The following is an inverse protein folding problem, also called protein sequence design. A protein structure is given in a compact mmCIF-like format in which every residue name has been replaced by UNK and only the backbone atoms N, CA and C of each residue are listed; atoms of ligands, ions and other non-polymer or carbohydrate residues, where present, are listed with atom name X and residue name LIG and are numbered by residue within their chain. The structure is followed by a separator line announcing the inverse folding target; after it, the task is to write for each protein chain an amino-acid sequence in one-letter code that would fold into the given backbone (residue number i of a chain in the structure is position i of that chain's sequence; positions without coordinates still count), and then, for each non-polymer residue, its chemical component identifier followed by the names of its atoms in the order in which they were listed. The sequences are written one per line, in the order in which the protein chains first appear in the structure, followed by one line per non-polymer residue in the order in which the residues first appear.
data_IF_432776645185
#
_entry.id   IF_432776645185
#
_cell.length_a   1.000
_cell.length_b   1.000
_cell.length_c   1.000
_cell.angle_alpha   90.00
_cell.angle_beta   90.00
_cell.angle_gamma   90.00
#
_symmetry.space_group_name_H-M   'P 1'
#
loop_
_entity.id
_entity.type
_entity.pdbx_description
1 polymer ?
#
# COMPACT_ATOMS: atom_id res chain seq x y z
N UNK A 1 -67.04 -49.79 44.39
CA UNK A 1 -67.02 -50.86 43.01
C UNK A 1 -66.68 -49.33 42.01
N UNK A 2 -65.78 -49.23 41.84
CA UNK A 2 -64.63 -47.95 40.90
C UNK A 2 -63.31 -48.78 40.48
N UNK A 3 -63.17 -49.26 38.85
CA UNK A 3 -62.14 -49.42 38.56
C UNK A 3 -61.53 -48.57 38.17
N UNK A 4 -60.19 -47.93 38.56
CA UNK A 4 -59.17 -47.39 38.00
C UNK A 4 -58.49 -47.49 37.13
N UNK A 5 -59.12 -47.10 35.66
CA UNK A 5 -58.04 -47.69 34.78
C UNK A 5 -56.80 -46.82 34.49
N UNK A 6 -56.04 -47.20 34.80
CA UNK A 6 -54.70 -46.61 34.51
C UNK A 6 -54.32 -46.76 32.97
N UNK A 7 -53.77 -45.56 32.46
CA UNK A 7 -53.56 -45.02 31.22
C UNK A 7 -52.46 -45.36 31.23
N UNK A 8 -51.25 -46.18 30.33
CA UNK A 8 -50.00 -45.99 30.34
C UNK A 8 -49.75 -45.08 29.03
N UNK A 9 -49.00 -43.84 29.44
CA UNK A 9 -48.28 -43.11 28.00
C UNK A 9 -47.41 -43.34 27.82
N UNK A 10 -47.47 -44.04 26.79
CA UNK A 10 -46.12 -44.83 25.81
C UNK A 10 -44.69 -43.45 25.86
N UNK A 11 -44.04 -43.08 25.87
CA UNK A 11 -43.32 -42.29 25.64
C UNK A 11 -42.35 -42.03 24.33
N UNK A 12 -43.10 -41.79 23.50
CA UNK A 12 -42.32 -41.71 21.98
C UNK A 12 -41.36 -40.78 21.73
N UNK A 13 -40.41 -41.46 22.17
CA UNK A 13 -38.50 -41.35 21.89
C UNK A 13 -38.93 -40.65 20.49
N UNK A 14 -38.51 -39.60 20.21
CA UNK A 14 -38.18 -38.42 19.15
C UNK A 14 -36.95 -38.76 19.05
N UNK A 15 -37.12 -39.82 17.43
CA UNK A 15 -34.92 -39.83 16.69
C UNK A 15 -35.10 -39.05 16.65
N UNK A 16 -33.87 -37.86 17.11
CA UNK A 16 -33.32 -36.96 16.68
C UNK A 16 -32.57 -37.47 15.26
N UNK A 17 -32.82 -36.82 13.97
CA UNK A 17 -32.25 -37.09 12.90
C UNK A 17 -30.54 -36.56 12.73
N UNK A 18 -29.73 -37.78 12.81
CA UNK A 18 -28.33 -37.90 12.91
C UNK A 18 -28.00 -37.24 11.12
N UNK A 19 -27.98 -35.88 11.18
CA UNK A 19 -27.71 -35.44 9.91
C UNK A 19 -26.91 -34.80 10.85
N UNK A 20 -25.73 -34.93 11.54
CA UNK A 20 -24.31 -34.19 11.81
C UNK A 20 -23.67 -33.75 10.10
N UNK A 21 -23.84 -32.67 9.84
CA UNK A 21 -23.52 -32.68 8.45
C UNK A 21 -21.76 -33.04 8.42
N UNK A 22 -21.52 -34.21 7.94
CA UNK A 22 -19.86 -34.53 7.71
C UNK A 22 -19.57 -32.95 7.19
N UNK A 23 -18.75 -32.06 8.11
CA UNK A 23 -17.72 -30.69 8.06
C UNK A 23 -16.82 -31.48 7.10
N UNK A 24 -17.44 -30.86 5.52
CA UNK A 24 -16.31 -31.27 4.52
C UNK A 24 -15.12 -30.81 4.64
N UNK A 25 -14.16 -30.86 5.29
CA UNK A 25 -12.89 -30.75 5.51
C UNK A 25 -12.43 -29.83 4.67
N UNK A 26 -12.00 -28.80 4.65
CA UNK A 26 -11.72 -27.54 3.45
C UNK A 26 -10.45 -27.80 2.67
N UNK A 27 -10.44 -28.00 1.51
CA UNK A 27 -9.62 -28.45 0.55
C UNK A 27 -8.79 -27.70 0.83
N UNK A 28 -7.34 -28.24 -0.18
CA UNK A 28 -5.89 -27.52 -0.33
C UNK A 28 -5.59 -25.82 -0.23
N UNK A 29 -6.69 -25.56 -1.54
CA UNK A 29 -6.90 -24.03 -1.59
C UNK A 29 -7.41 -22.87 -0.52
N UNK A 30 -8.64 -24.01 0.22
CA UNK A 30 -9.64 -23.44 1.16
C UNK A 30 -8.27 -23.00 2.31
N UNK A 31 -7.76 -24.23 2.77
CA UNK A 31 -6.78 -23.95 3.74
C UNK A 31 -5.52 -23.03 3.64
N UNK A 32 -5.29 -22.61 2.39
CA UNK A 32 -4.06 -21.66 1.76
C UNK A 32 -5.01 -19.98 2.02
N UNK A 33 -6.09 -19.90 2.01
CA UNK A 33 -6.70 -19.05 2.13
C UNK A 33 -7.17 -18.40 3.35
N UNK A 34 -6.96 -19.27 4.48
CA UNK A 34 -7.65 -18.83 5.99
C UNK A 34 -6.55 -18.18 6.26
N UNK A 35 -7.00 -17.23 7.40
CA UNK A 35 -6.06 -16.62 7.41
C UNK A 35 -5.31 -17.10 8.87
N UNK A 36 -3.97 -17.16 8.85
CA UNK A 36 -3.13 -17.94 9.88
C UNK A 36 -2.69 -17.08 10.61
N UNK A 37 -2.32 -16.98 11.76
CA UNK A 37 -1.30 -16.23 12.28
C UNK A 37 0.19 -16.87 11.67
N UNK A 38 1.13 -15.61 11.30
CA UNK A 38 2.40 -15.89 10.02
C UNK A 38 3.40 -15.78 11.73
N UNK A 39 4.44 -17.20 11.47
CA UNK A 39 5.42 -17.06 12.30
C UNK A 39 6.24 -15.40 12.27
N UNK A 40 6.65 -15.13 13.10
CA UNK A 40 7.04 -13.85 12.98
C UNK A 40 8.72 -13.93 11.77
N UNK A 41 9.69 -14.65 12.25
CA UNK A 41 10.74 -14.72 11.59
C UNK A 41 10.22 -14.83 9.74
N UNK A 42 9.43 -15.70 9.66
CA UNK A 42 8.85 -15.89 8.09
C UNK A 42 8.36 -14.41 7.82
N UNK A 43 7.60 -13.73 8.55
CA UNK A 43 7.27 -12.39 8.25
C UNK A 43 8.92 -11.55 7.96
N UNK A 44 9.66 -11.39 8.68
CA UNK A 44 10.73 -10.89 8.85
C UNK A 44 11.66 -11.21 7.17
N UNK A 45 11.50 -12.36 7.40
CA UNK A 45 12.46 -13.15 5.98
C UNK A 45 11.76 -12.68 5.00
N UNK A 46 10.44 -13.28 4.85
CA UNK A 46 9.27 -12.48 3.52
C UNK A 46 9.79 -10.91 2.68
N UNK A 47 9.73 -10.15 3.95
CA UNK A 47 9.71 -8.89 3.82
C UNK A 47 10.79 -8.04 3.61
N UNK A 48 11.69 -8.79 4.23
CA UNK A 48 13.30 -8.57 3.64
C UNK A 48 13.25 -9.13 2.40
N UNK A 49 13.53 -10.09 1.91
CA UNK A 49 13.18 -10.24 0.18
C UNK A 49 12.47 -9.90 -0.21
N UNK A 50 11.00 -9.87 -0.80
CA UNK A 50 10.55 -8.90 -1.04
C UNK A 50 11.31 -7.42 -1.26
N UNK A 51 11.53 -6.70 -0.65
CA UNK A 51 12.23 -5.71 -0.40
C UNK A 51 13.57 -5.41 -1.19
N UNK A 52 14.52 -6.43 -0.77
CA UNK A 52 15.77 -6.56 -1.59
C UNK A 52 15.44 -7.19 -3.07
N UNK A 53 14.67 -8.14 -3.41
CA UNK A 53 14.22 -8.48 -4.95
C UNK A 53 13.63 -7.22 -5.52
N UNK A 54 12.54 -6.33 -4.66
CA UNK A 54 12.16 -4.72 -5.54
C UNK A 54 13.68 -4.36 -5.70
N UNK A 55 14.16 -3.92 -5.30
CA UNK A 55 15.49 -3.23 -5.14
C UNK A 55 16.55 -3.67 -6.24
N UNK A 56 16.35 -5.10 -6.27
CA UNK A 56 17.58 -5.55 -7.67
C UNK A 56 16.70 -5.31 -8.88
N UNK A 57 15.33 -5.44 -8.91
CA UNK A 57 14.57 -5.20 -10.56
C UNK A 57 14.58 -3.43 -10.73
N UNK A 58 14.21 -3.12 -9.29
CA UNK A 58 14.30 -1.34 -9.84
C UNK A 58 15.04 -1.16 -10.24
N UNK A 59 16.62 -1.54 -10.29
CA UNK A 59 17.88 -1.24 -10.58
C UNK A 59 18.32 -1.59 -11.65
N UNK A 60 17.77 -3.17 -11.91
CA UNK A 60 17.92 -3.47 -13.11
C UNK A 60 17.44 -3.03 -14.19
N UNK A 61 16.34 -1.76 -14.20
CA UNK A 61 15.76 -1.36 -15.27
C UNK A 61 16.76 -0.34 -15.91
N UNK A 62 17.15 -0.66 -17.28
CA UNK A 62 17.74 0.39 -18.30
C UNK A 62 17.51 1.55 -17.59
N UNK A 63 19.06 2.27 -17.43
CA UNK A 63 18.18 4.27 -17.23
C UNK A 63 18.20 4.69 -19.14
N UNK A 64 16.62 4.38 -19.30
CA UNK A 64 15.92 5.16 -20.67
C UNK A 64 16.32 6.88 -20.36
N UNK A 65 17.00 7.43 -19.60
CA UNK A 65 16.82 8.69 -19.84
C UNK A 65 16.52 9.34 -20.40
N UNK A 66 16.53 9.07 -21.82
CA UNK A 66 15.92 9.79 -23.36
C UNK A 66 14.48 9.51 -23.31
N UNK A 67 14.03 8.79 -23.05
CA UNK A 67 12.79 8.01 -23.06
C UNK A 67 12.25 8.47 -21.82
N UNK A 68 12.32 8.79 -20.95
CA UNK A 68 11.82 9.48 -19.57
C UNK A 68 11.70 10.65 -19.27
N UNK A 69 12.60 11.06 -19.80
CA UNK A 69 12.09 12.79 -20.39
C UNK A 69 11.74 13.06 -21.00
N UNK A 70 11.04 12.29 -22.08
CA UNK A 70 10.25 12.53 -22.92
C UNK A 70 8.35 12.12 -22.27
N UNK A 71 8.68 10.80 -21.99
CA UNK A 71 7.68 10.83 -20.94
C UNK A 71 7.18 11.99 -19.92
N UNK A 72 8.28 12.63 -19.56
CA UNK A 72 7.92 13.37 -18.45
C UNK A 72 6.96 14.67 -19.59
N UNK A 73 7.72 15.02 -19.95
CA UNK A 73 7.72 16.38 -21.67
C UNK A 73 6.09 15.95 -21.76
N UNK A 74 5.51 14.69 -22.11
CA UNK A 74 4.21 14.34 -22.26
C UNK A 74 3.08 14.25 -21.32
N UNK A 75 3.59 14.06 -19.75
CA UNK A 75 2.65 14.19 -19.06
C UNK A 75 2.70 15.13 -18.49
N UNK A 76 3.42 16.01 -18.76
CA UNK A 76 3.86 17.73 -18.23
C UNK A 76 2.59 18.35 -19.25
N UNK A 77 2.73 18.38 -20.32
CA UNK A 77 1.70 18.74 -21.60
C UNK A 77 0.28 18.63 -21.25
N UNK A 78 0.39 17.23 -20.65
CA UNK A 78 -1.18 16.46 -20.18
C UNK A 78 -1.91 17.52 -19.20
N UNK A 79 -0.87 17.56 -18.30
CA UNK A 79 -1.44 18.04 -16.95
C UNK A 79 -1.54 19.73 -17.15
N UNK A 80 -1.14 20.33 -18.58
CA UNK A 80 -1.27 21.75 -18.71
C UNK A 80 -2.63 21.56 -19.56
N UNK A 81 -2.96 20.56 -20.51
CA UNK A 81 -4.23 20.61 -20.75
C UNK A 81 -5.50 20.47 -20.23
N UNK A 82 -5.31 19.74 -19.13
CA UNK A 82 -6.50 19.25 -18.06
C UNK A 82 -6.57 20.36 -16.95
N UNK A 83 -5.31 21.52 -16.99
CA UNK A 83 -5.50 22.88 -16.34
C UNK A 83 -5.58 21.87 -15.10
N UNK A 84 -4.43 21.15 -14.46
CA UNK A 84 -4.29 20.99 -13.28
C UNK A 84 -2.83 20.53 -12.89
N UNK A 85 -1.87 21.39 -14.14
CA UNK A 85 -0.17 21.71 -13.66
C UNK A 85 -0.08 22.69 -12.59
N UNK A 86 0.05 22.67 -11.56
CA UNK A 86 -0.06 23.35 -10.48
C UNK A 86 1.77 23.21 -9.72
N UNK A 87 2.28 21.57 -10.14
CA UNK A 87 3.51 21.25 -9.23
C UNK A 87 4.60 22.33 -9.21
N UNK A 88 4.98 23.31 -10.37
CA UNK A 88 6.19 23.90 -10.49
C UNK A 88 5.48 25.23 -9.57
N UNK A 89 4.47 25.96 -9.78
CA UNK A 89 4.12 27.30 -8.72
C UNK A 89 4.58 26.74 -7.36
N UNK A 90 3.62 25.28 -7.01
CA UNK A 90 3.37 24.85 -5.61
C UNK A 90 5.36 24.64 -5.34
N UNK A 91 5.97 24.08 -6.33
CA UNK A 91 7.62 23.59 -5.91
C UNK A 91 7.93 25.27 -5.31
N UNK A 92 8.05 26.37 -6.13
CA UNK A 92 8.65 27.69 -6.21
C UNK A 92 8.04 28.14 -4.43
N UNK A 93 6.53 28.41 -4.93
CA UNK A 93 5.93 29.04 -3.59
C UNK A 93 6.44 28.04 -2.44
N UNK A 94 6.98 26.73 -2.16
CA UNK A 94 6.81 25.84 -0.38
C UNK A 94 8.51 25.88 -0.81
N UNK A 95 9.86 26.45 -1.81
CA UNK A 95 10.82 26.19 -1.69
C UNK A 95 11.14 27.82 -0.87
N UNK A 96 10.61 29.03 -1.43
CA UNK A 96 10.58 29.89 -0.68
C UNK A 96 10.44 29.85 0.80
N UNK A 97 10.28 28.84 1.57
CA UNK A 97 10.07 28.60 2.85
C UNK A 97 10.98 27.52 3.19
N UNK A 98 12.11 27.58 3.61
CA UNK A 98 13.69 26.83 3.84
C UNK A 98 13.10 25.73 5.31
N UNK A 99 12.66 25.56 5.89
CA UNK A 99 12.42 25.18 6.62
C UNK A 99 11.46 23.90 6.39
N UNK A 100 10.46 24.32 5.72
CA UNK A 100 9.30 24.11 5.33
C UNK A 100 9.53 22.48 4.37
N UNK A 101 10.64 23.66 3.11
CA UNK A 101 11.50 22.45 1.86
C UNK A 101 11.90 21.00 2.33
N UNK A 102 13.06 21.29 3.90
CA UNK A 102 13.66 21.02 4.29
C UNK A 102 13.09 19.59 5.24
N UNK A 103 12.07 19.76 5.81
CA UNK A 103 11.23 18.94 6.21
C UNK A 103 10.38 17.82 5.47
N UNK A 104 9.93 18.82 3.99
CA UNK A 104 9.29 17.70 3.38
C UNK A 104 10.07 16.89 2.68
N UNK A 105 11.95 17.19 2.27
CA UNK A 105 12.38 16.23 1.43
C UNK A 105 12.89 15.22 2.71
N UNK A 106 13.33 15.41 4.14
CA UNK A 106 13.12 14.51 4.46
C UNK A 106 11.99 13.48 5.37
N UNK A 107 10.68 14.17 4.87
CA UNK A 107 9.30 13.71 5.03
C UNK A 107 9.50 12.23 4.06
N UNK A 108 9.61 13.11 2.62
CA UNK A 108 9.69 12.43 1.02
C UNK A 108 10.33 11.19 1.53
N UNK A 109 11.99 11.43 2.09
CA UNK A 109 13.03 10.35 1.90
C UNK A 109 12.77 9.12 2.90
N UNK A 110 11.81 8.93 4.15
CA UNK A 110 12.13 8.27 5.35
C UNK A 110 10.36 8.21 5.82
N UNK A 111 9.41 8.73 5.63
CA UNK A 111 8.21 8.65 6.33
C UNK A 111 7.34 7.37 6.31
N UNK A 112 6.98 6.92 4.39
CA UNK A 112 7.07 6.35 3.61
C UNK A 112 7.41 4.66 4.35
N UNK A 113 8.63 4.50 4.67
CA UNK A 113 9.18 3.30 4.81
C UNK A 113 9.09 3.08 6.67
N UNK A 114 9.14 4.00 7.31
CA UNK A 114 8.71 4.28 8.75
C UNK A 114 7.13 3.80 9.06
N UNK A 115 6.30 4.45 8.43
CA UNK A 115 4.90 4.45 8.80
C UNK A 115 4.25 3.12 7.68
N UNK A 116 4.47 2.58 7.04
CA UNK A 116 3.96 1.86 6.14
C UNK A 116 4.66 0.34 7.22
N UNK A 117 6.12 0.12 7.95
CA UNK A 117 6.72 -0.76 8.94
C UNK A 117 5.67 -0.45 10.34
N UNK A 118 5.51 0.29 10.64
CA UNK A 118 4.64 0.59 11.83
C UNK A 118 3.32 0.17 11.21
N UNK A 119 2.71 0.16 10.97
CA UNK A 119 1.14 -0.08 10.12
C UNK A 119 1.40 -1.60 10.07
N UNK A 120 2.39 -2.57 9.04
CA UNK A 120 2.59 -3.71 9.18
C UNK A 120 2.77 -4.58 10.74
N UNK A 121 3.77 -3.97 11.72
CA UNK A 121 3.64 -4.02 12.97
C UNK A 121 2.38 -4.05 13.45
N UNK A 122 2.10 -2.80 13.72
CA UNK A 122 0.68 -3.09 14.35
C UNK A 122 -0.42 -4.03 14.06
N UNK A 123 -0.93 -4.22 12.76
CA UNK A 123 -1.59 -5.10 11.88
C UNK A 123 -0.96 -6.41 12.18
N UNK A 124 -0.22 -6.92 12.92
CA UNK A 124 0.81 -8.11 12.94
C UNK A 124 -0.05 -8.42 14.13
N UNK A 125 0.25 -7.64 15.88
CA UNK A 125 -0.01 -7.61 16.82
C UNK A 125 -1.54 -7.57 16.94
N UNK A 126 -2.22 -6.45 16.54
CA UNK A 126 -3.45 -6.29 16.97
C UNK A 126 -4.68 -6.89 16.08
N UNK A 127 -4.17 -7.07 14.79
CA UNK A 127 -5.23 -7.68 13.73
C UNK A 127 -4.77 -9.16 13.00
N UNK A 128 -4.33 -10.08 13.70
CA UNK A 128 -3.64 -10.96 12.93
C UNK A 128 -4.26 -11.60 11.81
N UNK A 129 -5.77 -11.39 12.09
CA UNK A 129 -6.39 -12.26 10.98
C UNK A 129 -6.98 -11.57 9.50
N UNK A 130 -6.04 -10.19 9.69
CA UNK A 130 -6.30 -8.95 8.82
C UNK A 130 -4.91 -8.96 8.25
N UNK A 131 -4.18 -9.49 8.59
CA UNK A 131 -2.27 -9.02 8.53
C UNK A 131 -2.31 -9.60 7.08
N UNK A 132 -2.42 -11.15 6.85
CA UNK A 132 -1.76 -11.59 5.56
C UNK A 132 -2.63 -11.08 4.41
N UNK A 133 -3.93 -10.68 4.77
CA UNK A 133 -4.81 -10.11 3.71
C UNK A 133 -4.00 -8.93 3.46
N UNK A 134 -4.10 -7.63 3.99
CA UNK A 134 -3.45 -6.81 4.42
C UNK A 134 -2.03 -6.24 3.42
N UNK A 135 -1.17 -7.26 3.69
CA UNK A 135 0.29 -7.62 3.57
C UNK A 135 0.28 -7.97 1.71
N UNK A 136 -0.56 -8.68 1.29
CA UNK A 136 -1.10 -9.23 0.37
C UNK A 136 -1.37 -8.23 -0.84
N UNK A 137 -2.68 -7.07 -0.52
CA UNK A 137 -2.60 -5.49 -0.93
C UNK A 137 -1.58 -4.97 -1.43
N UNK A 138 -0.62 -4.96 -0.39
CA UNK A 138 0.53 -3.90 -0.29
C UNK A 138 1.53 -4.66 -1.29
N UNK A 139 1.56 -6.13 -1.45
CA UNK A 139 2.92 -6.78 -2.17
C UNK A 139 2.34 -6.71 -3.80
N UNK A 140 0.88 -6.98 -3.66
CA UNK A 140 0.52 -6.83 -4.93
C UNK A 140 0.39 -5.76 -5.98
N UNK A 141 0.33 -4.57 -5.04
CA UNK A 141 0.51 -2.72 -5.31
C UNK A 141 1.73 -2.46 -5.84
N UNK A 142 2.87 -3.63 -5.23
CA UNK A 142 4.30 -2.85 -5.55
C UNK A 142 4.65 -3.92 -6.34
N UNK A 143 4.02 -5.00 -6.57
CA UNK A 143 4.61 -5.57 -7.79
C UNK A 143 4.07 -5.16 -9.03
N UNK A 144 2.57 -4.76 -9.14
CA UNK A 144 2.39 -4.38 -10.31
C UNK A 144 3.07 -2.86 -10.09
N UNK A 145 3.32 -2.16 -9.84
CA UNK A 145 4.06 -0.89 -9.68
C UNK A 145 5.68 -1.35 -10.45
N UNK A 146 6.20 -2.07 -10.63
CA UNK A 146 7.61 -2.92 -11.00
C UNK A 146 7.22 -3.08 -12.30
N UNK A 147 6.37 -3.57 -12.60
CA UNK A 147 5.87 -3.50 -14.02
C UNK A 147 5.58 -2.20 -14.68
N UNK A 148 4.92 -1.56 -13.89
CA UNK A 148 4.77 -0.12 -14.79
C UNK A 148 6.36 0.80 -14.38
N UNK A 149 6.84 0.72 -13.65
CA UNK A 149 8.22 1.14 -14.00
C UNK A 149 9.07 0.82 -15.42
N UNK A 150 9.05 -0.65 -15.70
CA UNK A 150 9.82 -1.63 -16.60
C UNK A 150 8.74 -0.97 -17.86
N UNK A 151 8.16 -0.30 -17.88
CA UNK A 151 7.02 -0.57 -19.31
C UNK A 151 7.00 1.07 -19.89
N UNK A 152 6.97 2.21 -18.63
CA UNK A 152 7.28 3.11 -18.91
C UNK A 152 7.85 4.12 -17.90
N UNK A 153 9.04 4.39 -17.82
CA UNK A 153 10.01 4.94 -16.97
C UNK A 153 9.87 6.19 -17.77
N UNK A 154 9.57 6.82 -16.32
CA UNK A 154 9.28 8.58 -15.92
C UNK A 154 10.45 9.12 -15.42
N UNK A 155 10.63 9.99 -15.89
CA UNK A 155 11.45 11.45 -15.05
C UNK A 155 10.94 12.18 -14.30
N UNK A 156 11.03 12.11 -13.28
CA UNK A 156 10.83 13.16 -12.15
C UNK A 156 10.75 14.27 -12.18
N UNK A 157 10.12 15.86 -12.19
CA UNK A 157 9.89 16.78 -12.73
C UNK A 157 10.96 17.52 -12.50
N UNK A 158 11.59 17.65 -11.01
CA UNK A 158 12.94 18.15 -11.00
C UNK A 158 14.08 17.90 -11.85
N UNK A 159 13.89 16.48 -12.86
CA UNK A 159 15.01 16.49 -13.47
C UNK A 159 14.32 16.52 -14.91
N UNK A 160 13.45 17.59 -15.31
CA UNK A 160 13.14 17.98 -16.59
C UNK A 160 14.21 19.04 -17.17
N UNK A 161 14.43 19.05 -17.96
CA UNK A 161 15.10 20.14 -18.90
C UNK A 161 14.28 21.22 -19.70
N UNK A 162 14.61 22.46 -19.15
CA UNK A 162 13.79 23.86 -19.91
C UNK A 162 12.76 24.41 -19.24
N UNK A 163 12.29 23.38 -17.87
CA UNK A 163 11.09 24.08 -17.07
C UNK A 163 11.90 24.49 -16.03
N UNK A 164 11.69 24.96 -15.06
CA UNK A 164 11.82 26.05 -13.76
C UNK A 164 11.45 24.86 -12.27
N UNK A 165 11.58 23.76 -12.78
CA UNK A 165 11.09 23.10 -11.02
C UNK A 165 12.56 22.94 -11.11
N UNK A 166 12.61 23.50 -9.23
CA UNK A 166 14.07 23.13 -8.12
C UNK A 166 14.06 21.96 -7.99
N UNK A 167 15.14 21.89 -7.99
CA UNK A 167 15.30 20.52 -7.52
C UNK A 167 15.90 20.58 -6.11
N UNK A 168 15.14 20.44 -4.91
CA UNK A 168 14.93 21.03 -3.20
C UNK A 168 15.72 19.91 -2.66
N UNK A 169 16.33 19.22 -3.06
CA UNK A 169 17.24 18.19 -2.69
C UNK A 169 18.63 18.51 -2.81
N UNK A 170 19.04 18.78 -4.00
CA UNK A 170 20.57 19.61 -4.37
C UNK A 170 20.43 20.98 -3.75
N UNK A 171 19.78 21.67 -4.11
CA UNK A 171 19.64 23.05 -3.27
C UNK A 171 19.57 23.43 -1.96
N UNK A 172 18.73 22.52 -1.42
CA UNK A 172 19.17 22.67 0.43
C UNK A 172 20.05 21.47 0.77
N UNK A 173 20.84 20.76 0.30
CA UNK A 173 21.59 19.49 0.36
C UNK A 173 20.99 18.92 1.09
N UNK A 174 19.82 18.51 0.83
CA UNK A 174 19.15 17.44 2.13
C UNK A 174 19.47 15.92 1.52
N UNK A 175 20.01 14.89 2.52
CA UNK A 175 19.97 13.76 2.13
C UNK A 175 18.63 12.90 1.72
N UNK A 176 17.63 13.06 0.74
CA UNK A 176 16.84 13.06 0.19
C UNK A 176 16.74 11.77 -0.92
N UNK A 177 15.59 10.95 -0.64
CA UNK A 177 15.46 9.57 -1.20
C UNK A 177 16.88 9.08 -2.00
N UNK A 178 17.32 7.98 -1.70
CA UNK A 178 18.45 7.59 -2.22
C UNK A 178 19.10 8.03 -3.27
N UNK A 179 19.19 9.29 -3.71
CA UNK A 179 19.40 10.09 -4.84
C UNK A 179 20.90 10.61 -4.44
N UNK A 180 21.14 11.24 -2.74
CA UNK A 180 22.33 11.82 -2.89
C UNK A 180 23.29 11.00 -2.58
N UNK A 181 23.96 11.29 -3.20
CA UNK A 181 26.03 10.58 -2.46
C UNK A 181 26.32 9.16 -3.77
N UNK A 182 26.77 8.22 -2.95
CA UNK A 182 27.17 7.27 -3.90
C UNK A 182 25.97 6.37 -3.74
N UNK A 183 24.70 6.63 -2.91
CA UNK A 183 23.58 5.60 -3.14
C UNK A 183 22.80 6.45 -4.40
N UNK A 184 23.13 7.46 -5.11
CA UNK A 184 22.63 7.82 -6.23
C UNK A 184 22.91 7.39 -7.70
N UNK A 185 23.51 6.79 -7.19
CA UNK A 185 24.10 5.66 -8.75
C UNK A 185 23.61 4.23 -8.49
N UNK A 186 23.20 3.60 -7.01
CA UNK A 186 22.33 2.99 -6.69
C UNK A 186 20.78 2.51 -7.12
N UNK A 187 20.07 3.86 -7.53
CA UNK A 187 18.61 4.29 -7.34
C UNK A 187 18.65 4.37 -8.58
N UNK A 188 17.40 3.91 -9.42
CA UNK A 188 16.85 4.28 -10.80
C UNK A 188 15.54 5.86 -10.66
N UNK A 189 16.45 6.65 -10.66
CA UNK A 189 15.73 7.88 -10.82
C UNK A 189 14.57 8.44 -12.14
N UNK A 190 14.11 7.34 -13.00
CA UNK A 190 13.29 7.35 -13.97
C UNK A 190 12.49 6.45 -13.12
N UNK A 191 12.27 6.13 -12.36
CA UNK A 191 10.77 5.47 -11.61
C UNK A 191 9.75 6.00 -10.87
N UNK A 192 9.53 7.36 -11.72
CA UNK A 192 8.52 7.86 -11.23
C UNK A 192 6.87 7.87 -10.95
N UNK A 193 6.68 7.09 -12.24
CA UNK A 193 5.26 6.73 -11.99
C UNK A 193 5.16 5.11 -12.37
N UNK A 194 4.28 4.36 -11.56
CA UNK A 194 3.49 5.41 -10.87
C UNK A 194 4.02 5.13 -9.36
N UNK A 195 3.51 6.38 -8.40
CA UNK A 195 4.04 6.72 -7.34
C UNK A 195 3.47 6.02 -5.94
N UNK A 196 4.39 5.33 -6.01
CA UNK A 196 4.79 4.13 -4.61
C UNK A 196 4.68 5.27 -3.20
N UNK A 197 4.83 6.30 -3.11
CA UNK A 197 4.81 7.20 -1.87
C UNK A 197 3.13 7.13 -1.60
N UNK A 198 2.33 7.45 -2.98
CA UNK A 198 1.08 7.51 -2.74
C UNK A 198 0.33 6.41 -2.65
N UNK A 199 0.68 5.05 -3.33
CA UNK A 199 0.33 3.68 -2.88
C UNK A 199 0.63 3.31 -1.48
N UNK A 200 1.56 3.58 -0.99
CA UNK A 200 1.86 2.66 0.85
C UNK A 200 0.63 3.57 1.28
N UNK A 201 1.50 5.34 1.09
CA UNK A 201 0.67 5.82 1.73
C UNK A 201 -0.96 5.72 2.27
N UNK A 202 -1.40 6.05 0.97
CA UNK A 202 -3.01 5.34 0.78
C UNK A 202 -3.49 3.61 1.56
N UNK A 203 -2.60 3.37 1.31
CA UNK A 203 -2.34 1.70 2.27
C UNK A 203 -2.72 1.93 3.60
N UNK A 204 -1.47 2.58 3.93
CA UNK A 204 -1.74 2.99 5.14
C UNK A 204 -2.88 3.55 5.42
N UNK A 205 -3.41 4.91 5.21
CA UNK A 205 -4.20 5.66 5.63
C UNK A 205 -5.72 5.08 5.66
N UNK A 206 -6.14 4.20 4.51
CA UNK A 206 -7.28 3.38 4.46
C UNK A 206 -6.95 1.81 5.76
N UNK A 207 -5.80 1.32 5.88
CA UNK A 207 -5.80 0.71 6.78
C UNK A 207 -6.37 1.28 8.14
N UNK A 208 -5.41 2.35 8.83
CA UNK A 208 -5.34 2.99 10.21
C UNK A 208 -7.22 3.57 10.02
N UNK A 209 -8.08 4.56 9.11
CA UNK A 209 -9.17 4.96 8.78
C UNK A 209 -9.87 3.83 9.15
N UNK A 210 -10.03 2.69 8.72
CA UNK A 210 -10.55 1.54 8.79
C UNK A 210 -10.25 0.78 9.97
N UNK A 211 -9.28 0.80 10.89
CA UNK A 211 -9.12 -0.13 11.74
C UNK A 211 -9.35 0.61 13.13
N UNK A 212 -8.57 1.57 13.02
CA UNK A 212 -8.13 2.07 14.20
C UNK A 212 -10.05 2.50 15.27
N UNK A 213 -9.57 2.63 16.34
CA UNK A 213 -10.46 2.76 17.60
C UNK A 213 -10.98 4.28 17.83
N UNK A 214 -9.93 4.49 17.68
CA UNK A 214 -10.22 6.79 18.21
C UNK A 214 -10.47 6.99 16.83
N UNK A 215 -11.52 8.12 16.79
CA UNK A 215 -11.80 8.99 15.76
C UNK A 215 -10.48 9.61 14.87
N UNK A 216 -9.65 10.71 15.94
CA UNK A 216 -8.15 11.43 15.80
C UNK A 216 -7.49 10.68 15.10
N UNK A 217 -7.15 9.35 15.46
CA UNK A 217 -6.56 8.36 14.60
C UNK A 217 -6.84 8.27 13.16
N UNK A 218 -8.17 8.04 13.34
CA UNK A 218 -8.57 7.50 11.34
C UNK A 218 -8.94 8.87 10.86
N UNK A 219 -8.48 10.15 11.24
CA UNK A 219 -8.80 11.51 10.77
C UNK A 219 -7.34 11.52 10.26
N UNK A 220 -5.89 11.00 11.22
CA UNK A 220 -4.72 11.25 11.06
C UNK A 220 -4.28 10.34 9.65
N UNK A 221 -4.87 9.40 9.79
CA UNK A 221 -5.08 8.15 8.52
C UNK A 221 -5.49 8.80 7.52
N UNK A 222 -6.48 9.11 7.43
CA UNK A 222 -6.87 10.48 6.07
C UNK A 222 -5.87 11.53 5.24
N UNK A 223 -5.31 12.17 6.08
CA UNK A 223 -4.48 13.34 6.22
C UNK A 223 -3.49 12.91 5.80
N UNK A 224 -2.73 11.46 5.85
CA UNK A 224 -1.43 11.31 6.01
C UNK A 224 -1.29 10.83 3.88
N UNK A 225 -1.87 10.47 3.37
CA UNK A 225 -1.52 10.12 2.05
C UNK A 225 -2.43 11.61 1.51
N UNK A 226 -3.05 12.47 1.94
CA UNK A 226 -3.28 13.81 1.48
C UNK A 226 -2.12 14.92 1.80
N UNK A 227 -1.12 14.49 3.05
CA UNK A 227 0.21 15.31 2.92
C UNK A 227 1.26 14.98 2.39
N UNK A 228 0.92 13.26 2.39
CA UNK A 228 2.09 13.02 1.27
C UNK A 228 2.21 13.33 -0.57
N UNK A 229 1.22 13.63 -0.74
CA UNK A 229 0.51 14.49 -2.22
C UNK A 229 0.98 15.55 -1.67
N UNK A 230 0.52 16.86 -1.07
CA UNK A 230 1.67 17.85 -1.02
C UNK A 230 3.38 18.06 -1.26
N UNK A 231 3.70 17.25 -0.01
CA UNK A 231 5.19 16.60 -0.34
C UNK A 231 5.73 16.32 -1.67
N UNK A 232 5.35 15.32 -2.28
CA UNK A 232 5.74 14.43 -3.18
C UNK A 232 5.75 15.58 -4.72
N UNK A 233 4.75 16.99 -4.67
CA UNK A 233 4.88 17.57 -5.92
C UNK A 233 5.29 18.63 -5.21
N UNK A 234 5.51 19.37 -3.80
CA UNK A 234 6.40 20.89 -3.51
C UNK A 234 7.59 20.44 -3.68
N UNK A 235 7.89 18.52 -3.21
CA UNK A 235 9.67 18.70 -3.67
C UNK A 235 9.88 18.31 -5.18
N UNK A 236 8.93 18.26 -6.02
CA UNK A 236 9.08 17.87 -7.24
C UNK A 236 9.77 17.00 -7.59
N UNK A 237 8.91 15.76 -6.84
CA UNK A 237 9.61 14.20 -7.38
C UNK A 237 8.64 13.38 -8.00
N UNK A 238 7.50 14.03 -8.05
CA UNK A 238 6.59 13.69 -9.01
C UNK A 238 5.26 14.30 -9.43
N UNK A 239 4.75 14.04 -10.43
CA UNK A 239 3.51 14.65 -11.49
C UNK A 239 2.08 14.05 -10.42
N UNK A 240 1.03 14.95 -10.84
CA UNK A 240 0.17 14.60 -10.17
C UNK A 240 -0.36 13.40 -10.60
N UNK A 241 -0.21 13.37 -12.13
CA UNK A 241 -0.34 11.60 -12.66
C UNK A 241 -0.13 10.31 -12.11
N UNK A 242 1.03 10.65 -11.46
CA UNK A 242 1.60 9.37 -10.75
C UNK A 242 1.14 9.32 -9.56
N UNK A 243 0.68 10.28 -8.43
CA UNK A 243 -0.24 9.76 -7.68
C UNK A 243 -1.78 9.09 -8.12
N UNK A 244 -2.40 9.68 -9.44
CA UNK A 244 -3.34 8.06 -10.03
C UNK A 244 -2.87 7.13 -10.51
N UNK A 245 -1.54 6.89 -11.07
CA UNK A 245 -1.33 5.89 -11.16
C UNK A 245 -0.93 5.19 -9.92
N UNK A 246 -0.41 5.67 -8.90
CA UNK A 246 -0.11 5.00 -7.53
C UNK A 246 -1.67 4.38 -7.01
N UNK A 247 -2.52 5.33 -6.92
CA UNK A 247 -4.13 5.06 -6.90
C UNK A 247 -4.25 3.49 -7.35
N UNK A 248 -4.42 3.50 -9.26
CA UNK A 248 -4.96 2.50 -9.73
C UNK A 248 -3.89 1.14 -9.41
N UNK A 249 -2.65 1.12 -9.11
CA UNK A 249 -1.94 0.48 -8.26
C UNK A 249 -2.13 -0.03 -7.50
N UNK A 250 -2.63 0.41 -6.10
CA UNK A 250 -3.87 -0.19 -4.45
C UNK A 250 -4.86 -0.44 -4.92
N UNK A 251 -5.63 0.20 -6.33
CA UNK A 251 -7.03 -1.15 -6.49
C UNK A 251 -6.69 -1.66 -6.73
N UNK A 252 -5.68 -2.79 -7.77
CA UNK A 252 -5.14 -3.96 -8.33
C UNK A 252 -4.62 -4.25 -6.96
N UNK A 253 -4.04 -3.98 -6.12
CA UNK A 253 -3.85 -5.11 -4.81
C UNK A 253 -4.90 -4.96 -3.66
N UNK A 254 -5.79 -4.54 -3.78
CA UNK A 254 -7.04 -4.80 -3.21
C UNK A 254 -8.20 -5.90 -3.92
N UNK A 255 -7.70 -5.64 -5.38
CA UNK A 255 -8.75 -6.49 -6.29
C UNK A 255 -8.28 -8.16 -6.07
N UNK A 256 -6.79 -7.80 -6.05
CA UNK A 256 -6.20 -9.13 -6.17
C UNK A 256 -6.29 -10.06 -4.56
N UNK A 257 -6.41 -8.90 -3.70
CA UNK A 257 -6.94 -9.42 -2.20
C UNK A 257 -8.16 -9.79 -1.87
N UNK A 258 -9.44 -9.53 -2.37
CA UNK A 258 -10.35 -9.53 -2.46
C UNK A 258 -10.82 -11.23 -3.20
N UNK A 259 -9.89 -11.47 -4.85
CA UNK A 259 -9.91 -12.45 -5.00
C UNK A 259 -9.64 -13.79 -4.64
N UNK A 260 -8.49 -13.40 -3.86
CA UNK A 260 -7.75 -14.27 -2.86
C UNK A 260 -8.29 -14.55 -1.92
N UNK A 261 -8.87 -13.57 -0.70
CA UNK A 261 -9.07 -13.68 0.24
C UNK A 261 -10.42 -13.82 0.52
N UNK A 262 -11.84 -13.87 -0.64
CA UNK A 262 -12.68 -13.46 -0.52
C UNK A 262 -13.53 -12.29 -0.02
N UNK A 263 -12.82 -11.31 0.65
CA UNK A 263 -12.89 -10.30 1.07
C UNK A 263 -12.12 -9.17 0.95
N UNK A 264 -12.28 -8.05 1.23
CA UNK A 264 -11.41 -6.75 1.74
C UNK A 264 -10.70 -6.98 3.23
N UNK A 265 -9.46 -6.59 3.55
CA UNK A 265 -9.00 -6.54 4.63
C UNK A 265 -9.64 -6.61 5.90
N UNK A 266 -10.31 -5.12 5.73
CA UNK A 266 -11.08 -4.91 6.96
C UNK A 266 -12.54 -5.76 7.34
N UNK A 267 -13.31 -6.70 6.63
CA UNK A 267 -14.08 -7.16 6.36
C UNK A 267 -13.93 -8.56 7.27
N UNK A 268 -12.60 -9.06 6.77
CA UNK A 268 -12.26 -10.27 7.47
C UNK A 268 -12.27 -9.71 9.14
N UNK A 269 -12.09 -11.42 10.18
CA UNK A 269 -12.30 -11.51 10.71
C UNK A 269 -11.04 -10.60 11.72
N UNK A 270 -11.05 -10.24 12.70
CA UNK A 270 -9.42 -9.66 13.72
C UNK A 270 -8.96 -10.75 13.90
N UNK A 271 -9.01 -12.15 14.56
CA UNK A 271 -8.72 -12.54 15.01
C UNK A 271 -8.79 -14.19 13.79
N UNK A 272 -7.62 -14.59 13.90
CA UNK A 272 -7.47 -16.05 12.92
C UNK A 272 -8.55 -16.93 13.49
N UNK A 273 -9.18 -18.18 12.43
CA UNK A 273 -10.24 -19.21 13.14
C UNK A 273 -9.26 -20.24 13.68
N UNK A 274 -9.78 -20.78 14.69
CA UNK A 274 -9.01 -21.35 15.00
C UNK A 274 -8.90 -22.81 14.20
N UNK A 275 -7.99 -23.78 14.27
CA UNK A 275 -7.56 -24.54 13.61
C UNK A 275 -8.80 -25.53 13.65
N UNK A 276 -9.17 -26.60 12.61
CA UNK A 276 -9.64 -27.63 12.80
C UNK A 276 -8.94 -28.44 13.90
#
# INVERSE_FOLDING_TARGET
MGESTVTSLEGREQAVPASVAAAQRPGPLQRLRTPRRPRLWFEILLIAVSYWTYSLIRNAVPEQRAEALRNADWIWRMEHHLGIAVEESVNHGVNAVTWLIVGMNYYYATLHFVLTLAVLVWLYRAHPGRYGAARLALFATTAVALVGYYLYPLAPPRLMNGNDFIDTVVVHQTWGSMASGDLKNMSNQYAAMPSMHIGWSLWCGLTIFTLAKLPWVRILGLLYPTATLIVIVATANHFWLDAVGGMICLAFGYAVTRTWSGALPHALPKQPRPGP
#
